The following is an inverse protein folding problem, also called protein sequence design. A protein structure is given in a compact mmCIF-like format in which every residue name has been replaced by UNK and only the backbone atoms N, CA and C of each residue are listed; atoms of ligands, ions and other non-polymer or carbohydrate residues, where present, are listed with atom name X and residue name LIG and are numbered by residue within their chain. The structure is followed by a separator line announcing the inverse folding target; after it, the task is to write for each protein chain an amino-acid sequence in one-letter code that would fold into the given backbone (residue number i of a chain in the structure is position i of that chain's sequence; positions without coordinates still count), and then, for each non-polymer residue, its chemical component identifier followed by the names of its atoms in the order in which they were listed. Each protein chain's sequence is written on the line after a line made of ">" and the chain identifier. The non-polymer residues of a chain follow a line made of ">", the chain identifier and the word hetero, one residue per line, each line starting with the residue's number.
data_IF_790649392388
#
_entry.id   IF_790649392388
#
_cell.length_a   1.000
_cell.length_b   1.000
_cell.length_c   1.000
_cell.angle_alpha   90.00
_cell.angle_beta   90.00
_cell.angle_gamma   90.00
#
_symmetry.space_group_name_H-M   'P 1'
#
loop_
_entity.id
_entity.type
_entity.pdbx_description
1 polymer ?
#
# COMPACT_ATOMS: atom_id res chain seq x y z
N UNK A 1 7.99 11.54 -17.96
CA UNK A 1 6.98 10.21 -18.14
C UNK A 1 6.74 9.88 -16.35
N UNK A 2 5.27 9.67 -16.44
CA UNK A 2 4.21 9.31 -15.20
C UNK A 2 4.52 8.06 -15.13
N UNK A 3 5.34 8.23 -13.40
CA UNK A 3 5.62 7.17 -13.08
C UNK A 3 5.11 5.79 -12.16
N UNK A 4 3.32 6.28 -12.02
CA UNK A 4 2.24 5.50 -12.00
C UNK A 4 1.69 5.14 -13.03
N UNK A 5 1.34 3.90 -13.29
CA UNK A 5 0.31 3.72 -14.48
C UNK A 5 -0.88 3.60 -14.27
N UNK A 6 -1.52 5.06 -15.71
CA UNK A 6 -2.87 5.26 -15.63
C UNK A 6 -4.02 4.27 -16.18
N UNK A 7 -3.49 2.92 -16.74
CA UNK A 7 -4.22 1.64 -17.03
C UNK A 7 -3.92 0.94 -15.51
N UNK A 8 -4.62 0.05 -15.49
CA UNK A 8 -4.72 -1.44 -14.19
C UNK A 8 -3.27 -2.41 -14.69
N UNK A 9 -2.57 -2.09 -13.62
CA UNK A 9 -1.47 -3.29 -13.14
C UNK A 9 -1.78 -4.62 -12.98
N UNK A 10 -1.27 -5.93 -13.23
CA UNK A 10 -1.19 -7.00 -12.68
C UNK A 10 -1.78 -7.19 -11.23
N UNK A 11 -2.49 -8.01 -10.93
CA UNK A 11 -3.12 -8.16 -9.78
C UNK A 11 -2.18 -8.54 -8.77
N UNK A 12 -1.46 -7.82 -7.44
CA UNK A 12 -0.54 -7.69 -6.62
C UNK A 12 0.01 -6.93 -6.98
N UNK A 13 -0.23 -5.41 -7.71
CA UNK A 13 0.67 -4.30 -7.67
C UNK A 13 -0.15 -3.32 -7.33
N UNK A 14 0.35 -2.63 -6.70
CA UNK A 14 0.03 -1.09 -5.46
C UNK A 14 1.23 -0.73 -5.90
N UNK A 15 0.52 0.95 -6.04
CA UNK A 15 1.72 1.98 -5.51
C UNK A 15 1.27 2.84 -4.76
N UNK A 16 2.10 3.19 -3.52
CA UNK A 16 2.67 3.78 -2.24
C UNK A 16 3.38 5.19 -2.27
N UNK A 17 3.49 6.27 -1.61
CA UNK A 17 3.82 7.03 -1.37
C UNK A 17 4.23 7.38 0.16
N UNK A 18 5.39 7.33 0.77
CA UNK A 18 5.45 8.18 2.12
C UNK A 18 6.35 8.67 2.59
N UNK A 19 6.28 9.25 3.59
CA UNK A 19 7.09 10.69 4.26
C UNK A 19 8.47 10.26 5.56
N UNK A 20 9.00 10.39 5.21
CA UNK A 20 10.06 10.28 6.77
C UNK A 20 9.58 11.75 7.46
N UNK A 21 9.85 11.22 8.79
CA UNK A 21 10.23 12.49 9.97
C UNK A 21 11.18 13.70 9.79
N UNK A 22 11.81 13.90 8.18
CA UNK A 22 12.89 14.51 7.46
C UNK A 22 11.92 15.96 7.09
N UNK A 23 10.90 15.14 6.14
CA UNK A 23 10.12 15.48 5.50
C UNK A 23 10.69 15.03 4.11
N UNK A 24 11.70 14.44 4.03
CA UNK A 24 11.19 13.51 2.55
C UNK A 24 10.50 12.56 2.20
N UNK A 25 10.01 12.80 1.17
CA UNK A 25 9.13 11.71 0.67
C UNK A 25 9.56 11.05 -0.61
N UNK A 26 8.87 9.59 -0.59
CA UNK A 26 9.46 8.79 -1.44
C UNK A 26 8.03 8.04 -2.57
N UNK A 27 8.27 7.09 -3.77
CA UNK A 27 7.34 6.87 -4.25
C UNK A 27 7.96 5.04 -4.78
N UNK A 28 7.32 4.27 -3.87
CA UNK A 28 7.31 2.90 -4.31
C UNK A 28 6.43 1.98 -4.75
N UNK A 29 6.50 1.36 -5.67
CA UNK A 29 5.81 0.40 -6.62
C UNK A 29 6.19 -0.85 -5.33
N UNK A 30 5.03 -1.87 -5.24
CA UNK A 30 4.75 -2.77 -4.00
C UNK A 30 4.43 -4.01 -5.53
N UNK A 31 4.85 -5.03 -5.28
CA UNK A 31 4.58 -6.22 -6.35
C UNK A 31 4.56 -7.51 -5.33
N UNK A 32 3.23 -8.05 -5.76
CA UNK A 32 3.06 -9.49 -5.14
C UNK A 32 2.41 -10.65 -5.98
N UNK A 33 3.77 -11.60 -5.88
CA UNK A 33 3.89 -12.55 -6.28
C UNK A 33 3.19 -14.23 -5.70
N UNK A 34 2.76 -15.06 -5.95
CA UNK A 34 2.30 -16.09 -5.39
C UNK A 34 2.34 -17.21 -6.36
N UNK A 35 3.11 -18.67 -5.79
CA UNK A 35 3.20 -19.43 -6.42
C UNK A 35 2.87 -20.58 -5.07
N UNK A 36 2.85 -22.22 -5.95
CA UNK A 36 2.77 -23.39 -4.83
C UNK A 36 3.35 -23.30 -3.29
N UNK A 37 3.44 -23.45 -2.31
CA UNK A 37 4.31 -23.14 -1.42
C UNK A 37 3.98 -23.69 0.31
N UNK A 38 4.43 -22.92 1.17
CA UNK A 38 4.06 -23.37 2.51
C UNK A 38 3.16 -22.63 3.17
N UNK A 39 2.58 -21.64 2.92
CA UNK A 39 2.57 -20.57 3.35
C UNK A 39 3.66 -19.17 4.02
N UNK A 40 4.16 -19.48 2.98
CA UNK A 40 5.89 -18.28 3.63
C UNK A 40 5.58 -17.24 2.99
N UNK A 41 5.88 -15.74 3.45
CA UNK A 41 6.36 -14.50 3.25
C UNK A 41 7.98 -14.35 3.02
N UNK A 42 8.03 -14.14 1.07
CA UNK A 42 9.26 -14.07 1.15
C UNK A 42 9.47 -13.18 0.52
N UNK A 43 10.77 -11.91 1.04
CA UNK A 43 10.89 -10.34 0.43
C UNK A 43 12.35 -10.45 -0.52
N UNK A 44 12.05 -9.78 -1.39
CA UNK A 44 13.16 -9.78 -2.46
C UNK A 44 13.62 -8.29 -2.21
N UNK A 45 15.01 -7.61 -2.55
CA UNK A 45 15.65 -6.85 -2.85
C UNK A 45 15.92 -6.38 -1.36
N UNK A 46 16.73 -4.96 -1.74
CA UNK A 46 17.18 -4.41 -1.20
C UNK A 46 16.30 -3.08 -0.22
N UNK A 47 15.57 -3.95 0.69
CA UNK A 47 14.17 -3.45 1.85
C UNK A 47 15.08 -3.04 3.16
N UNK A 48 15.18 -1.57 3.51
CA UNK A 48 15.27 -1.10 4.92
C UNK A 48 14.60 -1.84 5.91
N UNK A 49 14.82 -1.83 7.54
CA UNK A 49 14.36 -2.77 8.39
C UNK A 49 13.07 -2.66 8.50
N UNK A 50 12.53 -1.13 9.00
CA UNK A 50 11.20 -0.77 9.27
C UNK A 50 10.25 -1.52 8.35
N UNK A 51 10.87 -1.14 6.84
CA UNK A 51 9.82 -1.87 5.89
C UNK A 51 9.44 -3.59 5.97
N UNK A 52 10.18 -4.02 5.97
CA UNK A 52 10.48 -5.59 6.38
C UNK A 52 9.38 -5.81 7.90
N UNK A 53 9.32 -4.98 8.86
CA UNK A 53 8.84 -5.46 10.26
C UNK A 53 7.72 -4.80 9.79
N UNK A 54 7.17 -3.73 9.17
CA UNK A 54 6.27 -2.75 8.63
C UNK A 54 5.34 -4.11 7.51
N UNK A 55 6.18 -5.05 6.44
CA UNK A 55 5.62 -6.39 6.11
C UNK A 55 5.02 -7.73 6.36
N UNK A 56 6.23 -7.53 7.35
CA UNK A 56 5.66 -8.95 8.20
C UNK A 56 4.59 -8.40 9.17
N UNK A 57 4.09 -7.67 9.89
CA UNK A 57 2.77 -6.90 10.78
C UNK A 57 1.80 -7.29 9.64
N UNK A 58 2.01 -6.68 8.22
CA UNK A 58 1.28 -6.98 7.45
C UNK A 58 -0.04 -7.99 7.46
N UNK A 59 1.22 -8.97 7.10
CA UNK A 59 1.38 -10.34 6.51
C UNK A 59 0.61 -11.31 7.71
N UNK A 60 0.75 -10.98 9.00
CA UNK A 60 0.35 -11.63 10.27
C UNK A 60 -1.28 -11.12 10.46
N UNK A 61 -1.18 -9.90 10.32
CA UNK A 61 -2.14 -9.62 9.90
C UNK A 61 -3.66 -10.45 9.17
N UNK A 62 -2.93 -10.56 7.73
CA UNK A 62 -4.18 -11.19 7.01
C UNK A 62 -4.46 -12.54 7.47
N UNK A 63 -3.11 -13.51 7.99
CA UNK A 63 -3.11 -14.65 8.34
C UNK A 63 -3.90 -14.82 9.25
N UNK A 64 -4.27 -14.02 10.59
CA UNK A 64 -4.88 -14.15 11.40
C UNK A 64 -6.61 -14.07 10.52
N UNK A 65 -7.05 -13.16 9.36
CA UNK A 65 -8.09 -13.02 9.02
C UNK A 65 -8.42 -13.91 8.14
N UNK A 66 -7.70 -14.73 7.97
CA UNK A 66 -7.93 -16.13 6.55
C UNK A 66 -9.17 -16.75 6.26
N UNK A 67 -9.72 -16.87 7.88
CA UNK A 67 -11.09 -17.59 7.61
C UNK A 67 -12.17 -17.05 7.38
N UNK A 68 -12.12 -15.63 8.40
CA UNK A 68 -13.21 -15.08 7.99
C UNK A 68 -13.19 -14.52 6.42
N UNK A 69 -11.99 -13.95 6.20
CA UNK A 69 -12.00 -13.87 4.30
C UNK A 69 -12.15 -14.99 3.63
N UNK A 70 -12.32 -16.37 3.67
CA UNK A 70 -12.44 -16.85 3.03
C UNK A 70 -11.08 -17.87 2.24
N UNK A 71 -9.65 -17.28 2.76
CA UNK A 71 -8.41 -17.26 1.65
C UNK A 71 -7.47 -18.09 2.81
N UNK A 72 -7.71 -19.19 3.71
CA UNK A 72 -7.27 -20.01 4.56
C UNK A 72 -6.62 -21.09 3.87
N UNK A 73 -7.07 -21.73 2.58
CA UNK A 73 -6.37 -22.19 1.82
C UNK A 73 -5.30 -22.02 1.34
N UNK A 74 -5.49 -20.64 0.16
CA UNK A 74 -4.38 -19.85 -0.47
C UNK A 74 -3.58 -19.30 0.56
N UNK A 75 -3.46 -19.06 1.68
CA UNK A 75 -2.56 -18.55 2.65
C UNK A 75 -1.59 -19.52 3.13
N UNK A 76 -2.26 -21.00 3.81
CA UNK A 76 -1.56 -22.13 4.10
C UNK A 76 -1.01 -23.22 2.55
N UNK A 77 -1.29 -22.83 1.68
CA UNK A 77 -0.49 -23.44 0.29
C UNK A 77 0.26 -23.13 -0.36
N UNK A 78 0.26 -21.54 -0.08
CA UNK A 78 1.11 -20.67 -1.30
C UNK A 78 2.24 -19.92 -0.42
N UNK A 79 3.22 -19.78 -0.97
CA UNK A 79 4.11 -19.03 -1.00
C UNK A 79 3.88 -17.91 -1.37
N UNK A 80 4.73 -16.42 -0.73
CA UNK A 80 4.21 -14.78 -1.60
C UNK A 80 5.29 -14.52 -1.61
N UNK A 81 5.80 -13.86 -2.44
CA UNK A 81 6.84 -13.19 -2.83
C UNK A 81 6.89 -11.75 -3.11
N UNK A 82 7.48 -11.32 -2.01
CA UNK A 82 7.37 -9.56 -2.25
C UNK A 82 8.39 -8.66 -2.69
N UNK A 83 8.24 -7.99 -3.50
CA UNK A 83 9.18 -6.81 -4.15
C UNK A 83 8.56 -5.48 -3.88
N UNK A 84 9.32 -4.28 -3.53
CA UNK A 84 9.50 -2.80 -3.25
C UNK A 84 10.59 -2.15 -3.82
N UNK A 85 9.79 -1.58 -5.03
CA UNK A 85 10.57 -1.34 -6.28
C UNK A 85 11.08 0.66 -5.73
N UNK A 86 11.97 1.21 -5.49
CA UNK A 86 12.10 2.42 -5.08
C UNK A 86 11.86 3.27 -6.86
N UNK A 87 10.86 3.77 -6.71
CA UNK A 87 10.57 4.57 -8.59
C UNK A 87 11.70 5.91 -8.09
N UNK A 88 12.02 6.50 -7.31
CA UNK A 88 12.62 7.78 -7.19
C UNK A 88 13.71 7.64 -6.55
N UNK A 89 14.19 6.75 -6.18
CA UNK A 89 15.97 6.24 -5.39
C UNK A 89 15.92 7.38 -4.61
N UNK A 90 14.83 7.26 -3.73
CA UNK A 90 14.99 8.27 -2.38
C UNK A 90 16.02 7.32 -1.45
N UNK A 91 15.96 6.17 -1.21
CA UNK A 91 16.74 5.57 0.61
C UNK A 91 16.14 6.26 1.17
N UNK A 92 14.30 6.24 1.67
CA UNK A 92 14.38 6.46 2.66
C UNK A 92 13.53 5.18 3.31
N UNK A 93 14.11 5.24 4.93
CA UNK A 93 13.00 4.41 5.90
C UNK A 93 11.63 4.85 6.07
N UNK A 94 10.76 3.42 5.53
CA UNK A 94 9.48 4.00 5.71
C UNK A 94 8.70 2.45 6.02
N UNK A 95 7.80 2.98 6.46
CA UNK A 95 6.30 1.91 6.60
C UNK A 95 5.36 1.78 5.39
N UNK A 96 5.24 0.74 5.22
CA UNK A 96 4.43 0.65 3.53
C UNK A 96 3.11 -0.43 3.73
N UNK A 97 2.79 -0.86 4.93
CA UNK A 97 1.88 -2.22 5.47
C UNK A 97 0.51 -2.39 5.14
N UNK A 98 0.43 -0.83 4.77
CA UNK A 98 -1.13 -1.04 4.28
C UNK A 98 -1.58 -1.41 2.56
N UNK A 99 -0.22 -0.43 2.07
CA UNK A 99 -0.28 -0.58 0.05
C UNK A 99 0.10 -2.51 0.29
N UNK A 100 1.14 -2.74 0.74
CA UNK A 100 1.34 -4.41 0.70
C UNK A 100 -0.15 -5.05 1.08
N UNK A 101 -0.91 -5.09 2.17
CA UNK A 101 -2.03 -5.15 2.71
C UNK A 101 -2.81 -5.89 1.38
N UNK A 102 -2.87 -4.35 0.71
CA UNK A 102 -3.82 -3.93 -0.48
C UNK A 102 -2.99 -4.99 -1.74
N UNK A 103 -1.96 -4.79 -1.59
CA UNK A 103 -1.38 -5.81 -3.30
C UNK A 103 -1.71 -7.21 -2.50
N UNK A 104 -1.48 -7.81 -1.85
CA UNK A 104 -1.75 -9.08 -1.26
C UNK A 104 -2.64 -9.36 -1.16
N UNK A 105 -4.03 -8.93 -1.29
CA UNK A 105 -5.10 -8.93 -1.00
C UNK A 105 -5.51 -9.67 -2.66
N UNK A 106 -5.04 -8.03 -3.54
CA UNK A 106 -5.28 -8.35 -4.82
C UNK A 106 -4.48 -9.23 -5.34
N UNK A 107 -3.47 -9.86 -5.08
CA UNK A 107 -3.06 -10.95 -5.89
C UNK A 107 -3.91 -12.30 -5.34
N UNK A 108 -4.53 -12.30 -4.26
CA UNK A 108 -4.89 -13.38 -3.84
C UNK A 108 -6.56 -13.55 -4.42
N UNK A 109 -7.23 -12.55 -4.67
CA UNK A 109 -8.40 -12.47 -5.29
C UNK A 109 -8.15 -12.27 -7.06
N UNK A 110 -7.16 -12.82 -7.44
CA UNK A 110 -7.15 -12.06 -8.85
C UNK A 110 -7.83 -10.62 -9.84
N UNK A 111 -7.59 -9.62 -8.62
CA UNK A 111 -8.15 -8.18 -8.93
C UNK A 111 -7.78 -7.09 -9.28
N UNK A 112 -7.23 -7.01 -10.40
CA UNK A 112 -6.36 -5.54 -10.24
C UNK A 112 -6.63 -4.29 -9.26
N UNK A 113 -6.08 -3.59 -8.43
CA UNK A 113 -6.06 -2.11 -8.02
C UNK A 113 -6.18 -1.01 -8.91
N UNK A 114 -7.51 -0.29 -9.05
CA UNK A 114 -7.62 0.71 -9.19
C UNK A 114 -6.57 1.63 -9.77
N UNK A 115 -6.65 1.89 -10.98
CA UNK A 115 -5.41 2.35 -11.91
C UNK A 115 -5.16 4.20 -11.13
N UNK A 116 -3.64 4.44 -11.41
CA UNK A 116 -3.41 6.23 -10.63
C UNK A 116 -3.72 6.00 -9.33
N UNK A 117 -3.76 4.96 -8.50
CA UNK A 117 -4.01 4.31 -7.11
C UNK A 117 -2.91 4.80 -6.07
N UNK A 118 -2.69 5.42 -5.60
CA UNK A 118 -1.72 5.28 -4.25
C UNK A 118 -2.28 5.13 -3.01
N UNK A 119 -1.69 4.70 -2.26
CA UNK A 119 -2.31 3.52 -0.88
C UNK A 119 -1.25 4.20 0.14
N UNK A 120 -1.93 4.85 1.40
CA UNK A 120 -0.86 5.11 2.40
C UNK A 120 -1.25 4.78 3.60
N UNK A 121 -0.42 4.81 4.85
CA UNK A 121 -0.54 4.36 6.20
C UNK A 121 -0.05 3.02 6.65
N UNK A 122 0.07 2.55 7.40
CA UNK A 122 0.65 1.32 7.94
C UNK A 122 -0.38 0.52 8.86
N UNK A 123 0.14 -0.56 9.50
CA UNK A 123 -1.01 -1.08 10.52
C UNK A 123 0.21 -1.48 11.77
N UNK A 124 -0.99 -1.74 12.68
CA UNK A 124 -0.37 -3.04 13.52
C UNK A 124 -0.45 -4.55 13.26
N UNK A 125 -0.32 -5.47 14.05
CA UNK A 125 -0.60 -7.21 13.82
C UNK A 125 -2.31 -7.41 13.96
N UNK A 126 -2.52 -6.41 14.80
CA UNK A 126 -3.95 -6.56 15.50
C UNK A 126 -4.99 -5.66 14.62
N UNK A 127 -4.26 -4.64 13.34
CA UNK A 127 -5.08 -4.10 12.57
C UNK A 127 -5.44 -2.84 13.38
N UNK A 128 -4.76 -2.08 14.02
CA UNK A 128 -4.56 -0.49 14.22
C UNK A 128 -4.28 -0.19 13.17
N UNK A 129 -4.86 0.81 12.54
CA UNK A 129 -3.76 1.35 10.78
C UNK A 129 -3.23 2.80 11.89
N UNK A 130 -2.20 2.98 11.77
CA UNK A 130 -1.09 3.75 11.75
C UNK A 130 -1.65 5.38 10.55
N UNK A 131 -1.74 6.04 11.14
CA UNK A 131 -1.80 7.78 10.48
C UNK A 131 -0.11 7.98 9.94
N UNK A 132 -0.22 8.57 8.67
CA UNK A 132 0.77 8.91 8.16
C UNK A 132 1.13 10.16 8.73
N UNK A 133 2.78 11.11 8.76
CA UNK A 133 2.90 11.97 9.36
C UNK A 133 2.14 13.18 8.83
N UNK A 134 2.73 13.36 7.84
CA UNK A 134 1.61 13.98 6.73
C UNK A 134 1.13 13.91 5.45
N UNK A 135 0.44 14.77 5.28
CA UNK A 135 -0.20 14.10 3.83
C UNK A 135 0.03 15.32 2.33
N UNK A 136 0.30 16.59 2.42
CA UNK A 136 0.79 17.15 1.69
C UNK A 136 1.75 16.90 1.04
N UNK A 137 3.37 15.92 1.49
CA UNK A 137 4.53 15.78 0.52
C UNK A 137 4.19 14.19 -0.21
N UNK A 138 3.29 13.37 0.48
CA UNK A 138 2.84 12.32 -0.01
C UNK A 138 2.11 12.17 -1.67
N UNK A 139 1.23 13.32 -0.85
CA UNK A 139 0.14 13.21 -2.01
C UNK A 139 0.95 14.48 -3.34
N UNK A 140 1.71 15.24 -3.24
CA UNK A 140 2.46 16.07 -3.99
C UNK A 140 2.95 15.58 -5.07
N UNK A 141 3.84 14.42 -4.45
CA UNK A 141 4.70 13.21 -5.00
C UNK A 141 3.84 12.59 -6.02
N UNK A 142 2.69 11.61 -5.75
CA UNK A 142 1.98 10.98 -5.86
C UNK A 142 1.23 11.32 -7.13
N UNK A 143 0.70 13.08 -6.71
CA UNK A 143 0.15 14.12 -8.12
C UNK A 143 1.26 13.81 -8.95
N UNK A 144 2.46 14.76 -8.97
CA UNK A 144 3.41 14.63 -9.90
C UNK A 144 3.77 13.71 -10.44
N UNK A 145 3.57 12.43 -10.41
CA UNK A 145 4.02 11.02 -10.65
C UNK A 145 2.97 10.33 -11.52
N UNK A 146 1.35 11.26 -11.58
CA UNK A 146 0.39 10.70 -12.12
C UNK A 146 -0.55 9.84 -11.58
N UNK A 147 -0.60 10.47 -10.15
CA UNK A 147 -1.48 9.18 -9.36
C UNK A 147 -2.98 10.48 -8.99
N UNK A 148 -4.50 9.89 -9.40
CA UNK A 148 -5.77 10.57 -9.39
C UNK A 148 -6.52 10.17 -8.32
N UNK A 149 -6.15 9.33 -7.44
CA UNK A 149 -6.85 8.92 -6.55
C UNK A 149 -5.65 8.48 -5.06
N UNK A 150 -6.03 8.62 -3.73
CA UNK A 150 -5.18 8.63 -2.86
C UNK A 150 -5.94 7.22 -1.61
N UNK A 151 -6.06 6.85 -1.85
CA UNK A 151 -6.68 5.50 -0.18
C UNK A 151 -5.74 6.20 0.72
N UNK A 152 -6.17 6.68 1.92
CA UNK A 152 -5.48 7.64 3.27
C UNK A 152 -6.69 7.12 4.42
N UNK A 153 -5.82 6.81 5.32
CA UNK A 153 -6.14 6.51 6.92
C UNK A 153 -7.45 7.22 7.51
N UNK A 154 -8.19 6.98 7.77
CA UNK A 154 -9.34 8.30 8.57
C UNK A 154 -8.83 8.92 9.33
N UNK A 155 -7.59 8.56 10.46
CA UNK A 155 -7.47 9.43 11.27
C UNK A 155 -6.43 10.36 10.49
N UNK A 156 -6.02 10.76 9.07
CA UNK A 156 -4.91 11.65 8.63
C UNK A 156 -6.37 13.03 7.71
N UNK A 157 -7.97 12.85 8.40
CA UNK A 157 -9.18 13.72 7.93
C UNK A 157 -8.26 15.22 8.37
N UNK A 158 -7.39 15.41 9.40
CA UNK A 158 -7.12 16.92 10.01
C UNK A 158 -6.01 16.93 8.86
N UNK A 159 -5.21 16.25 8.69
CA UNK A 159 -3.98 16.80 8.00
C UNK A 159 -4.01 17.02 6.53
N UNK A 160 -5.50 16.89 6.07
CA UNK A 160 -6.27 17.28 4.91
C UNK A 160 -6.42 18.44 4.68
N UNK A 161 -6.36 19.44 6.23
CA UNK A 161 -6.92 20.67 5.72
C UNK A 161 -5.58 21.51 5.55
N UNK A 162 -4.15 20.64 5.26
CA UNK A 162 -3.23 21.42 5.03
C UNK A 162 -2.83 21.08 3.53
N UNK A 163 -3.44 20.68 2.82
CA UNK A 163 -3.29 20.08 1.58
C UNK A 163 -3.44 21.15 0.84
N UNK A 164 -2.79 21.30 -0.20
CA UNK A 164 -3.24 22.35 -1.59
C UNK A 164 -4.28 22.22 -2.18
N UNK A 165 -5.29 23.58 -2.41
CA UNK A 165 -6.29 23.08 -3.72
C UNK A 165 -6.07 23.04 -4.84
N UNK A 166 -4.94 22.81 -5.02
CA UNK A 166 -4.25 22.29 -6.70
C UNK A 166 -4.42 20.38 -6.37
N UNK A 167 -3.72 19.77 -5.33
CA UNK A 167 -3.87 18.34 -5.28
C UNK A 167 -4.98 17.79 -4.88
N UNK A 168 -6.08 18.91 -3.69
CA UNK A 168 -7.51 18.17 -3.81
C UNK A 168 -7.99 18.00 -4.71
N UNK A 169 -7.98 19.22 -6.10
CA UNK A 169 -8.86 18.94 -7.74
C UNK A 169 -8.41 17.53 -8.53
N UNK A 170 -7.16 17.38 -8.29
CA UNK A 170 -6.55 16.23 -9.03
C UNK A 170 -6.53 15.06 -8.18
N UNK A 171 -6.32 14.99 -7.54
CA UNK A 171 -6.41 13.40 -6.42
C UNK A 171 -7.32 13.14 -5.18
N UNK A 172 -8.10 12.58 -6.27
CA UNK A 172 -9.19 11.81 -4.70
C UNK A 172 -9.37 10.83 -3.82
N UNK A 173 -9.65 11.74 -2.62
CA UNK A 173 -9.02 11.56 -1.51
C UNK A 173 -10.02 9.86 -0.85
N UNK A 174 -9.58 8.67 -0.91
CA UNK A 174 -10.78 7.60 -0.88
C UNK A 174 -10.19 7.64 0.64
N UNK A 175 -11.09 7.80 1.95
CA UNK A 175 -10.85 7.46 3.45
C UNK A 175 -11.22 6.09 3.86
N UNK A 176 -10.14 5.66 4.40
CA UNK A 176 -10.07 4.09 5.31
C UNK A 176 -10.42 4.19 6.88
N UNK A 177 -11.34 3.22 7.27
CA UNK A 177 -10.99 3.15 9.13
C UNK A 177 -10.65 1.64 9.00
N UNK A 178 -10.76 0.64 8.12
CA UNK A 178 -10.18 -0.90 8.54
C UNK A 178 -9.58 -1.65 7.70
N UNK A 179 -8.53 -2.13 8.05
CA UNK A 179 -7.69 -2.74 6.97
C UNK A 179 -8.20 -3.13 5.30
N UNK A 180 -9.32 -4.43 5.49
CA UNK A 180 -9.95 -5.24 4.90
C UNK A 180 -10.30 -3.75 3.86
N UNK A 181 -11.16 -3.57 4.57
CA UNK A 181 -12.29 -2.35 4.27
C UNK A 181 -11.11 -1.06 3.10
N UNK A 182 -10.30 -0.67 3.21
CA UNK A 182 -9.20 -0.39 2.45
C UNK A 182 -8.65 -1.25 1.33
N UNK A 183 -8.48 -2.66 0.74
CA UNK A 183 -8.39 -3.50 0.04
C UNK A 183 -9.29 -3.07 -0.92
N UNK A 184 -10.66 -2.89 0.14
CA UNK A 184 -12.07 -3.08 -0.74
C UNK A 184 -12.08 -1.82 -1.53
N UNK A 185 -11.73 -1.04 -0.72
CA UNK A 185 -11.97 0.66 -1.63
C UNK A 185 -11.00 0.82 -2.85
N UNK A 186 -10.06 0.53 -2.84
CA UNK A 186 -8.47 0.21 -3.61
C UNK A 186 -9.27 -0.72 -4.76
N UNK A 187 -9.52 -1.48 -4.65
CA UNK A 187 -9.94 -2.79 -5.38
C UNK A 187 -10.73 -2.78 -6.74
N UNK A 188 -10.54 -3.28 -7.97
CA UNK A 188 -11.41 -3.27 -9.18
C UNK A 188 -11.61 -2.28 -10.08
N UNK A 189 -12.58 -2.09 -11.14
CA UNK A 189 -11.98 -0.87 -12.21
C UNK A 189 -12.29 0.63 -12.20
#
# INVERSE_FOLDING_TARGET
>A
RDLIAPDPMPPGCVYTTTVSGDGRAALYRIEVGRSAGTGKLRASGNMNKSMKDSLSRAFEYLRSKKVDLGIAREMDTQDFFVECIDLLNSNIDCQIGMAFLVALISALKNEPVKPATIVLGDLSIHGHIKEVPSLVEPLQIGMDNGAKRACIPIANKRHFLEVSSDIVERVDPIFYGDPIMAAQKCLGE
#
